data_IF_608027148931
#
_entry.id   IF_608027148931
#
_cell.length_a   1.000
_cell.length_b   1.000
_cell.length_c   1.000
_cell.angle_alpha   90.00
_cell.angle_beta   90.00
_cell.angle_gamma   90.00
#
_symmetry.space_group_name_H-M   'P 1'
#
loop_
_entity.id
_entity.type
_entity.pdbx_description
1 polymer ?
#
# COMPACT_ATOMS: atom_id res chain seq x y z
N UNK A 1 8.72 -9.21 -18.11
CA UNK A 1 9.05 -9.48 -16.62
C UNK A 1 7.83 -9.51 -15.82
N UNK A 2 7.30 -10.62 -15.54
CA UNK A 2 6.38 -10.37 -14.10
C UNK A 2 6.40 -10.38 -13.21
N UNK A 3 7.02 -9.04 -12.54
CA UNK A 3 7.43 -9.06 -10.85
C UNK A 3 7.04 -10.43 -9.93
N UNK A 4 7.53 -10.85 -9.65
CA UNK A 4 7.18 -11.97 -8.85
C UNK A 4 6.32 -11.81 -7.74
N UNK A 5 4.81 -12.28 -7.60
CA UNK A 5 4.27 -11.56 -6.88
C UNK A 5 3.19 -10.47 -7.47
N UNK A 6 3.37 -10.46 -8.35
CA UNK A 6 2.22 -9.37 -9.22
C UNK A 6 0.87 -9.92 -9.74
N UNK A 7 1.27 -11.31 -9.72
CA UNK A 7 -0.07 -12.21 -10.20
C UNK A 7 -0.97 -12.67 -8.82
N UNK A 8 -2.56 -12.04 -9.15
CA UNK A 8 -3.43 -12.51 -8.79
C UNK A 8 -4.02 -14.03 -9.26
N UNK A 9 -3.65 -15.25 -8.25
CA UNK A 9 -4.16 -16.51 -8.47
C UNK A 9 -5.64 -16.74 -8.58
N UNK A 10 -6.77 -16.23 -9.43
CA UNK A 10 -7.97 -16.27 -9.63
C UNK A 10 -8.60 -17.32 -8.72
N UNK A 11 -7.98 -18.94 -8.32
CA UNK A 11 -8.12 -19.80 -7.73
C UNK A 11 -8.23 -19.52 -6.38
N UNK A 12 -7.63 -18.57 -5.70
CA UNK A 12 -6.91 -18.26 -4.76
C UNK A 12 -8.30 -17.31 -3.73
N UNK A 13 -8.45 -16.44 -4.69
CA UNK A 13 -9.49 -15.34 -4.65
C UNK A 13 -10.92 -16.11 -4.08
N UNK A 14 -11.01 -17.15 -5.26
CA UNK A 14 -12.52 -17.06 -5.42
C UNK A 14 -12.70 -18.60 -4.21
N UNK A 15 -11.90 -19.31 -3.83
CA UNK A 15 -11.41 -20.48 -2.88
C UNK A 15 -11.62 -20.15 -1.40
N UNK A 16 -10.79 -18.90 -1.22
CA UNK A 16 -10.10 -18.52 0.25
C UNK A 16 -10.88 -17.65 0.92
N UNK A 17 -11.42 -16.18 -0.37
CA UNK A 17 -11.91 -15.44 0.03
C UNK A 17 -13.48 -15.21 -0.60
N UNK A 18 -13.52 -15.95 -1.37
CA UNK A 18 -15.33 -16.18 -2.16
C UNK A 18 -15.27 -14.55 -3.02
N UNK A 19 -14.12 -13.98 -3.24
CA UNK A 19 -13.75 -12.84 -4.57
C UNK A 19 -13.78 -13.55 -5.81
N UNK A 20 -14.82 -12.92 -6.35
CA UNK A 20 -14.82 -12.44 -7.83
C UNK A 20 -13.68 -12.07 -8.73
N UNK A 21 -12.66 -12.13 -8.68
CA UNK A 21 -11.77 -11.61 -9.80
C UNK A 21 -12.41 -10.80 -11.26
N UNK A 22 -12.30 -9.86 -11.62
CA UNK A 22 -13.01 -9.42 -12.90
C UNK A 22 -12.08 -8.29 -13.29
N UNK A 23 -11.65 -8.39 -14.67
CA UNK A 23 -10.82 -7.80 -15.45
C UNK A 23 -11.18 -7.11 -16.21
N UNK A 24 -11.34 -5.23 -15.99
CA UNK A 24 -10.80 -4.25 -16.79
C UNK A 24 -10.06 -4.29 -17.66
N UNK A 25 -9.96 -3.91 -18.93
CA UNK A 25 -8.97 -3.33 -20.00
C UNK A 25 -8.40 -1.60 -19.78
N UNK A 26 -7.61 -1.68 -19.39
CA UNK A 26 -7.13 -0.28 -19.51
C UNK A 26 -7.39 0.52 -20.36
N UNK A 27 -7.98 0.07 -21.73
CA UNK A 27 -8.77 0.98 -22.54
C UNK A 27 -10.20 1.89 -22.17
N UNK A 28 -10.61 0.62 -21.44
CA UNK A 28 -12.02 1.51 -20.70
C UNK A 28 -11.75 2.89 -20.13
N UNK A 29 -11.05 2.89 -19.69
CA UNK A 29 -10.06 4.12 -18.65
C UNK A 29 -10.29 5.02 -19.81
N UNK A 30 -8.95 5.08 -20.81
CA UNK A 30 -8.71 5.90 -21.90
C UNK A 30 -10.23 6.34 -22.70
N UNK A 31 -10.96 5.23 -22.81
CA UNK A 31 -12.22 5.75 -23.52
C UNK A 31 -13.34 6.51 -22.64
N UNK A 32 -13.61 6.39 -21.29
CA UNK A 32 -13.98 7.08 -20.18
C UNK A 32 -13.15 8.48 -20.18
N UNK A 33 -12.40 8.52 -20.18
CA UNK A 33 -11.55 9.84 -20.22
C UNK A 33 -11.94 10.54 -21.69
N UNK A 34 -11.71 10.34 -22.86
CA UNK A 34 -11.59 10.59 -24.02
C UNK A 34 -13.21 11.12 -24.29
N UNK A 35 -14.26 10.33 -23.89
CA UNK A 35 -15.35 10.53 -24.23
C UNK A 35 -16.29 11.47 -22.92
N UNK A 36 -15.21 11.72 -22.06
CA UNK A 36 -15.81 12.42 -20.88
C UNK A 36 -16.83 12.12 -19.75
N UNK A 37 -16.81 10.38 -19.89
CA UNK A 37 -17.85 9.15 -18.86
C UNK A 37 -17.43 9.80 -17.63
N UNK A 38 -17.70 10.88 -16.96
CA UNK A 38 -17.18 11.38 -15.39
C UNK A 38 -18.16 12.13 -15.28
N UNK A 39 -18.53 12.38 -13.55
CA UNK A 39 -18.56 13.87 -13.21
C UNK A 39 -18.47 14.72 -13.36
N UNK A 40 -18.93 15.65 -14.19
CA UNK A 40 -18.19 17.11 -14.77
C UNK A 40 -18.24 18.01 -13.31
N UNK A 41 -19.36 18.19 -12.51
CA UNK A 41 -19.37 18.79 -11.22
C UNK A 41 -18.14 18.14 -10.57
N UNK A 42 -18.08 17.12 -10.13
CA UNK A 42 -17.31 16.36 -9.08
C UNK A 42 -15.82 16.27 -9.23
N UNK A 43 -15.94 16.62 -11.17
CA UNK A 43 -14.44 16.53 -11.46
C UNK A 43 -13.28 18.28 -11.54
N UNK A 44 -14.79 19.43 -11.39
CA UNK A 44 -14.42 20.51 -11.57
C UNK A 44 -13.63 20.92 -10.08
N UNK A 45 -14.16 20.04 -8.72
CA UNK A 45 -14.35 20.19 -7.33
C UNK A 45 -13.07 19.37 -6.75
N UNK A 46 -12.82 18.32 -7.89
CA UNK A 46 -11.92 17.66 -7.54
C UNK A 46 -10.37 17.88 -7.61
N UNK A 47 -10.73 18.86 -8.85
CA UNK A 47 -9.26 19.37 -9.81
C UNK A 47 -8.97 20.80 -9.04
N UNK A 48 -10.08 21.68 -8.72
CA UNK A 48 -9.83 22.57 -7.59
C UNK A 48 -9.03 22.63 -6.66
N UNK A 49 -9.43 21.40 -6.31
CA UNK A 49 -9.14 21.00 -4.44
C UNK A 49 -7.89 20.02 -4.76
N UNK A 50 -7.34 19.91 -5.47
CA UNK A 50 -6.04 19.27 -6.05
C UNK A 50 -5.20 20.22 -6.21
N UNK A 51 -5.56 21.84 -7.31
CA UNK A 51 -4.72 22.68 -6.95
C UNK A 51 -4.08 23.38 -6.29
N UNK A 52 -5.27 23.45 -4.97
CA UNK A 52 -5.08 24.35 -3.87
C UNK A 52 -4.21 23.25 -2.66
N UNK A 53 -4.43 21.78 -2.80
CA UNK A 53 -3.87 20.92 -1.54
C UNK A 53 -2.82 20.00 -1.93
N UNK A 54 -2.65 20.10 -3.21
CA UNK A 54 -1.78 18.83 -3.99
C UNK A 54 0.01 19.86 -4.42
N UNK A 55 0.86 20.49 -3.41
CA UNK A 55 2.05 21.63 -3.74
C UNK A 55 2.82 20.56 -5.00
N UNK A 56 2.97 20.45 -5.78
CA UNK A 56 4.47 20.35 -6.93
C UNK A 56 5.65 20.31 -6.09
N UNK A 57 6.01 18.77 -5.97
CA UNK A 57 7.25 19.23 -5.18
C UNK A 57 8.61 19.05 -5.89
N UNK A 58 9.76 17.99 -5.47
CA UNK A 58 11.03 17.95 -6.49
C UNK A 58 10.49 17.65 -7.74
N UNK A 59 11.05 18.13 -9.12
CA UNK A 59 11.13 17.54 -9.87
C UNK A 59 12.68 17.47 -10.58
N UNK A 60 12.92 16.47 -10.99
CA UNK A 60 13.63 15.59 -11.24
C UNK A 60 14.27 15.39 -12.35
N UNK A 61 12.75 16.03 -13.85
CA UNK A 61 13.54 15.91 -14.60
C UNK A 61 13.98 16.89 -15.44
N UNK A 62 15.32 16.85 -15.78
CA UNK A 62 16.22 18.02 -16.55
C UNK A 62 15.90 18.27 -17.83
N UNK A 63 15.27 17.26 -18.64
CA UNK A 63 15.50 16.99 -20.05
C UNK A 63 13.98 16.38 -20.50
N UNK A 64 13.75 16.80 -21.64
CA UNK A 64 12.38 16.10 -22.55
C UNK A 64 12.71 14.85 -22.47
N UNK A 65 11.96 14.19 -22.51
CA UNK A 65 12.14 12.53 -22.48
C UNK A 65 12.56 12.00 -23.96
N UNK A 66 13.10 11.67 -24.65
CA UNK A 66 12.78 11.20 -26.38
C UNK A 66 12.40 9.78 -26.57
N UNK A 67 12.14 9.16 -25.49
CA UNK A 67 11.60 8.09 -25.32
C UNK A 67 9.89 8.44 -25.46
N UNK A 68 8.65 9.65 -24.93
CA UNK A 68 7.98 10.41 -25.63
C UNK A 68 7.93 11.97 -25.33
N UNK A 69 8.39 11.96 -26.54
CA UNK A 69 8.30 13.59 -27.17
C UNK A 69 6.84 14.37 -26.79
N UNK A 70 5.97 13.71 -26.69
CA UNK A 70 4.30 13.75 -26.74
C UNK A 70 4.06 14.00 -25.48
N UNK A 71 4.76 14.31 -24.55
CA UNK A 71 4.63 14.26 -22.84
C UNK A 71 3.30 15.54 -22.16
N UNK A 72 2.59 15.54 -22.13
CA UNK A 72 1.62 16.45 -21.62
C UNK A 72 2.28 17.21 -20.78
N UNK A 73 1.97 18.49 -20.72
CA UNK A 73 2.12 19.39 -19.54
C UNK A 73 1.62 19.40 -18.45
N UNK A 74 2.58 19.39 -17.14
CA UNK A 74 1.81 19.30 -15.74
C UNK A 74 0.40 19.54 -15.77
N UNK A 75 -0.10 20.98 -15.94
CA UNK A 75 -1.58 21.15 -16.27
C UNK A 75 -2.04 19.94 -16.57
N UNK A 76 -2.07 19.83 -17.76
CA UNK A 76 -2.48 18.56 -18.21
C UNK A 76 -2.58 16.93 -17.55
N UNK A 77 -1.30 16.51 -17.03
CA UNK A 77 -1.28 15.18 -16.33
C UNK A 77 -1.95 15.66 -14.92
N UNK A 78 -2.29 16.67 -14.68
CA UNK A 78 -3.55 16.72 -13.19
C UNK A 78 -4.47 16.42 -13.64
N UNK A 79 -5.05 17.44 -14.40
CA UNK A 79 -6.21 17.10 -15.18
C UNK A 79 -6.73 15.83 -15.78
N UNK A 80 -5.43 15.18 -16.53
CA UNK A 80 -6.01 13.42 -16.89
C UNK A 80 -6.10 12.69 -15.53
N UNK A 81 -4.90 13.25 -14.29
CA UNK A 81 -4.94 12.49 -13.32
C UNK A 81 -6.32 12.10 -12.50
N UNK A 82 -6.79 13.84 -11.99
CA UNK A 82 -7.82 13.48 -11.63
C UNK A 82 -8.83 12.87 -12.08
N UNK A 83 -9.24 13.09 -13.90
CA UNK A 83 -10.07 12.05 -14.31
C UNK A 83 -10.05 10.78 -14.32
N UNK A 84 -8.74 10.36 -14.13
CA UNK A 84 -8.35 8.41 -14.24
C UNK A 84 -8.95 8.26 -12.86
N UNK A 85 -8.81 9.17 -11.64
CA UNK A 85 -9.09 9.20 -10.38
C UNK A 85 -10.87 8.97 -9.89
N UNK A 86 -11.38 9.63 -10.69
CA UNK A 86 -12.84 9.37 -10.35
C UNK A 86 -13.35 8.19 -11.37
N UNK A 87 -12.67 7.90 -12.43
CA UNK A 87 -12.93 7.06 -13.44
C UNK A 87 -12.92 5.49 -12.99
N UNK A 88 -11.52 5.39 -11.89
CA UNK A 88 -11.25 4.14 -11.24
C UNK A 88 -12.79 3.73 -10.64
N UNK A 89 -12.63 5.21 -9.39
CA UNK A 89 -13.41 4.90 -8.61
C UNK A 89 -14.79 4.36 -9.07
N UNK A 90 -15.40 4.87 -10.11
CA UNK A 90 -16.46 4.96 -10.64
C UNK A 90 -16.56 3.61 -11.35
N UNK A 91 -15.85 3.05 -12.20
CA UNK A 91 -15.87 1.69 -12.42
C UNK A 91 -16.05 -0.17 -11.29
N UNK A 92 -14.94 0.57 -9.68
CA UNK A 92 -15.15 -0.21 -8.69
C UNK A 92 -16.90 0.39 -8.20
N UNK A 93 -16.69 1.02 -7.78
CA UNK A 93 -18.26 1.24 -7.14
C UNK A 93 -19.46 1.99 -7.66
N UNK A 94 -19.47 2.11 -9.11
CA UNK A 94 -20.42 2.48 -10.00
C UNK A 94 -20.32 4.48 -9.33
N UNK A 95 -21.13 4.90 -10.15
CA UNK A 95 -22.05 6.55 -9.77
C UNK A 95 -23.28 6.44 -10.42
N UNK A 96 -24.31 6.87 -9.84
CA UNK A 96 -25.52 7.26 -10.41
C UNK A 96 -25.75 8.53 -11.23
N UNK A 97 -24.59 9.30 -11.02
CA UNK A 97 -25.05 10.61 -11.97
C UNK A 97 -24.92 10.35 -13.15
N UNK A 98 -23.71 9.30 -13.39
CA UNK A 98 -23.89 8.88 -14.93
C UNK A 98 -24.95 8.26 -15.80
N UNK A 99 -25.91 8.44 -15.17
CA UNK A 99 -27.30 8.00 -15.95
C UNK A 99 -27.63 9.38 -16.25
N UNK A 100 -27.67 10.58 -16.04
CA UNK A 100 -27.69 11.95 -16.51
C UNK A 100 -27.23 12.33 -17.41
N UNK A 101 -25.81 11.54 -18.02
CA UNK A 101 -25.21 11.66 -18.99
C UNK A 101 -25.87 10.34 -20.14
N UNK A 102 -26.61 9.67 -19.94
CA UNK A 102 -27.10 8.64 -20.93
C UNK A 102 -26.31 7.47 -21.03
N UNK A 103 -25.36 7.62 -19.46
CA UNK A 103 -24.01 6.48 -19.13
C UNK A 103 -25.01 5.34 -18.43
N UNK A 104 -25.86 4.50 -18.91
CA UNK A 104 -26.58 3.44 -17.71
C UNK A 104 -26.16 2.30 -17.73
N UNK A 105 -25.33 2.14 -18.22
CA UNK A 105 -23.92 0.90 -18.11
C UNK A 105 -22.52 1.32 -17.03
N UNK A 106 -21.75 2.04 -17.52
CA UNK A 106 -20.91 2.92 -17.15
C UNK A 106 -21.03 3.46 -15.74
N UNK A 107 -22.94 3.51 -15.54
CA UNK A 107 -22.88 3.94 -13.66
C UNK A 107 -23.17 2.87 -13.13
N UNK A 108 -23.26 1.76 -13.60
CA UNK A 108 -22.77 0.82 -12.40
C UNK A 108 -21.77 -0.03 -12.35
N UNK A 109 -21.17 0.16 -10.91
CA UNK A 109 -19.89 -0.20 -10.36
C UNK A 109 -20.05 -1.46 -10.34
N UNK A 110 -18.34 -2.35 -10.51
CA UNK A 110 -18.22 -4.02 -10.08
C UNK A 110 -18.02 -4.24 -8.58
N UNK A 111 -18.79 -3.44 -7.63
CA UNK A 111 -18.97 -3.89 -6.28
C UNK A 111 -17.50 -4.10 -5.49
N UNK A 112 -16.56 -3.81 -6.24
CA UNK A 112 -15.38 -4.03 -5.85
C UNK A 112 -15.08 -3.67 -4.23
N UNK A 113 -14.05 -4.88 -3.77
CA UNK A 113 -13.37 -4.51 -2.45
C UNK A 113 -12.27 -3.60 -2.51
N UNK A 114 -11.43 -4.54 -3.64
CA UNK A 114 -10.07 -3.81 -3.85
C UNK A 114 -9.88 -4.03 -5.00
N UNK A 115 -9.11 -3.42 -5.76
CA UNK A 115 -8.31 -3.07 -6.83
C UNK A 115 -7.24 -2.99 -7.12
N UNK A 116 -6.97 -3.28 -8.64
CA UNK A 116 -5.39 -2.64 -8.73
C UNK A 116 -5.29 -2.03 -9.94
N UNK A 117 -3.84 -1.38 -10.34
CA UNK A 117 -3.91 -0.68 -11.86
C UNK A 117 -2.49 -1.93 -12.58
N UNK A 118 -2.49 -2.34 -13.56
CA UNK A 118 -1.23 -3.12 -13.92
C UNK A 118 -1.45 -2.39 -15.14
N UNK A 119 -0.06 -2.62 -15.66
CA UNK A 119 0.30 -2.45 -17.14
C UNK A 119 1.25 -0.47 -17.09
N UNK A 120 2.37 -0.90 -16.27
CA UNK A 120 3.10 -0.11 -15.84
C UNK A 120 3.86 0.42 -16.95
N UNK A 121 4.25 -0.52 -17.78
CA UNK A 121 5.03 0.01 -19.26
C UNK A 121 4.01 0.21 -19.68
N UNK A 122 3.14 0.03 -21.02
CA UNK A 122 2.59 0.22 -21.91
C UNK A 122 1.65 1.60 -21.20
N UNK A 123 1.04 1.70 -20.57
CA UNK A 123 0.27 2.47 -20.24
C UNK A 123 1.02 4.18 -19.50
N UNK A 124 1.99 3.44 -19.05
CA UNK A 124 2.98 4.90 -18.30
C UNK A 124 4.05 5.26 -19.29
N UNK A 125 4.43 4.55 -20.67
CA UNK A 125 5.09 5.11 -22.00
C UNK A 125 4.44 6.22 -22.04
N UNK A 126 2.99 6.62 -22.23
CA UNK A 126 2.25 7.28 -23.17
C UNK A 126 1.35 7.91 -21.97
N UNK A 127 1.20 7.55 -21.42
CA UNK A 127 -0.25 8.42 -20.23
C UNK A 127 0.80 8.44 -18.84
N UNK A 128 -0.11 9.63 -18.04
CA UNK A 128 0.12 9.40 -16.65
C UNK A 128 -0.05 8.07 -16.09
N UNK A 129 0.72 7.88 -14.97
CA UNK A 129 0.71 7.00 -13.92
C UNK A 129 -0.60 6.92 -12.82
N UNK A 130 -0.53 6.01 -12.43
CA UNK A 130 -2.11 6.33 -11.71
C UNK A 130 -1.54 6.46 -10.03
N UNK A 131 -0.11 7.17 -9.70
CA UNK A 131 0.05 6.72 -8.24
C UNK A 131 -0.78 8.06 -7.49
N UNK A 132 -0.98 8.95 -8.09
CA UNK A 132 -2.10 9.90 -7.57
C UNK A 132 -3.51 9.67 -7.28
N UNK A 133 -4.45 8.43 -8.04
CA UNK A 133 -5.56 8.01 -7.95
C UNK A 133 -5.06 6.75 -6.28
N UNK A 134 -4.02 6.09 -6.95
CA UNK A 134 -3.82 5.05 -5.78
C UNK A 134 -3.42 5.81 -4.65
N UNK A 135 -2.78 6.88 -4.32
CA UNK A 135 -2.72 7.45 -3.18
C UNK A 135 -3.76 8.01 -2.54
N UNK A 136 -4.75 8.93 -3.26
CA UNK A 136 -6.00 9.99 -2.97
C UNK A 136 -7.00 8.41 -2.49
N UNK A 137 -7.11 7.31 -2.94
CA UNK A 137 -8.50 6.54 -2.84
C UNK A 137 -8.12 5.43 -1.51
N UNK A 138 -6.34 5.22 -1.72
CA UNK A 138 -6.60 4.30 -0.44
C UNK A 138 -5.94 5.23 0.48
N UNK A 139 -6.72 6.91 0.48
CA UNK A 139 -6.28 7.69 1.75
C UNK A 139 -7.57 7.94 2.68
N UNK A 140 -8.32 7.73 3.69
CA UNK A 140 -9.10 8.17 4.60
C UNK A 140 -10.67 9.69 4.21
N UNK A 141 -9.31 10.46 3.00
CA UNK A 141 -9.92 11.07 2.69
C UNK A 141 -9.77 11.80 1.48
N UNK A 142 -10.90 12.68 0.81
CA UNK A 142 -10.47 13.27 -0.69
C UNK A 142 -11.13 14.66 -1.15
N UNK A 143 -11.62 15.23 -1.69
CA UNK A 143 -11.79 16.25 -2.00
C UNK A 143 -13.25 16.56 -1.31
N UNK A 144 -14.15 15.86 -1.17
CA UNK A 144 -15.38 15.56 -0.51
C UNK A 144 -15.00 15.32 0.93
N UNK A 145 -13.70 15.45 1.90
CA UNK A 145 -13.56 15.31 3.44
C UNK A 145 -13.16 13.77 3.34
N UNK A 146 -13.71 13.73 4.29
CA UNK A 146 -13.47 12.19 4.92
C UNK A 146 -14.04 10.83 4.46
N UNK A 147 -13.32 9.84 4.22
CA UNK A 147 -13.84 8.70 3.83
C UNK A 147 -13.37 7.04 3.96
N UNK A 148 -14.04 6.31 3.53
CA UNK A 148 -13.75 5.01 4.11
C UNK A 148 -12.64 4.44 2.58
N UNK A 149 -11.41 4.13 2.85
CA UNK A 149 -10.37 4.26 1.81
C UNK A 149 -11.00 3.15 0.83
N UNK A 150 -11.29 3.48 -0.78
CA UNK A 150 -11.43 3.09 -1.91
C UNK A 150 -9.98 1.88 -2.37
N UNK A 151 -9.79 0.58 -1.93
CA UNK A 151 -8.17 -0.35 -1.69
C UNK A 151 -8.20 -0.24 -3.24
N UNK A 152 -6.74 0.50 -3.60
CA UNK A 152 -5.95 0.17 -5.04
C UNK A 152 -4.38 -0.78 -4.53
N UNK A 153 -4.34 -1.90 -4.81
CA UNK A 153 -3.02 -2.32 -4.73
C UNK A 153 -1.86 -1.53 -6.21
N UNK A 154 -1.02 -1.05 -5.75
CA UNK A 154 0.17 -0.71 -7.11
C UNK A 154 0.27 -2.18 -7.79
N UNK A 155 1.24 -1.99 -8.91
CA UNK A 155 0.99 -2.82 -9.97
C UNK A 155 -0.33 -4.14 -10.23
N UNK A 156 -1.31 -3.74 -9.69
CA UNK A 156 -2.21 -4.95 -9.39
C UNK A 156 -1.63 -5.81 -8.82
N UNK A 157 -0.97 -6.06 -7.66
CA UNK A 157 -0.80 -7.45 -6.88
C UNK A 157 -1.21 -7.46 -6.34
N UNK A 158 -2.85 -8.14 -6.36
CA UNK A 158 -4.08 -8.97 -5.72
C UNK A 158 -3.35 -9.53 -4.57
N UNK A 159 -2.64 -10.05 -4.17
CA UNK A 159 -1.66 -10.65 -3.13
C UNK A 159 -1.46 -9.89 -1.92
N UNK A 160 -0.90 -8.55 -2.65
CA UNK A 160 -0.71 -7.75 -1.49
C UNK A 160 -2.21 -6.92 -1.22
N UNK A 161 -3.07 -6.43 -2.49
CA UNK A 161 -3.87 -6.22 -2.21
C UNK A 161 -4.85 -6.76 -1.21
N UNK A 162 -5.15 -8.00 -1.28
CA UNK A 162 -5.90 -8.69 0.13
C UNK A 162 -5.36 -8.78 1.84
N UNK A 163 -3.75 -8.45 1.50
CA UNK A 163 -3.45 -8.12 2.62
C UNK A 163 -3.73 -6.72 3.09
N UNK A 164 -3.86 -5.94 2.48
CA UNK A 164 -4.32 -4.07 2.53
C UNK A 164 -5.60 -4.19 2.87
N UNK A 165 -6.31 -5.53 2.42
CA UNK A 165 -8.02 -5.42 2.51
C UNK A 165 -8.12 -6.04 3.95
N UNK A 166 -7.56 -6.95 4.39
CA UNK A 166 -7.37 -7.56 5.80
C UNK A 166 -7.01 -6.74 7.04
N UNK A 167 -6.09 -5.49 6.66
CA UNK A 167 -5.56 -4.53 7.45
C UNK A 167 -6.98 -3.47 7.37
N UNK A 168 -7.18 -3.00 6.87
CA UNK A 168 -8.31 -1.94 6.63
C UNK A 168 -9.78 -2.69 7.50
N UNK A 169 -10.05 -3.77 7.16
CA UNK A 169 -11.16 -4.24 7.39
C UNK A 169 -11.11 -4.44 8.98
N UNK A 170 -9.85 -4.89 9.30
CA UNK A 170 -9.56 -5.49 10.79
C UNK A 170 -9.31 -3.51 11.96
N UNK A 171 -8.90 -3.13 11.10
CA UNK A 171 -8.72 -2.20 12.15
C UNK A 171 -9.72 -0.50 11.69
N UNK A 172 -10.18 -0.39 10.41
CA UNK A 172 -11.08 0.86 9.73
C UNK A 172 -10.00 2.27 9.42
N UNK A 173 -8.88 1.58 9.19
CA UNK A 173 -7.63 2.53 8.85
C UNK A 173 -7.30 2.32 7.29
N UNK A 174 -6.40 3.47 6.80
CA UNK A 174 -5.46 3.05 5.18
C UNK A 174 -5.00 1.80 5.66
N UNK A 175 -4.27 1.44 4.79
CA UNK A 175 -3.72 -0.19 4.53
C UNK A 175 -2.40 0.72 3.33
N UNK A 176 -1.18 0.71 3.37
CA UNK A 176 -0.27 1.25 2.75
C UNK A 176 0.33 0.34 2.23
N UNK A 177 0.36 0.37 0.71
CA UNK A 177 1.26 -0.62 -0.45
C UNK A 177 2.76 -0.16 0.21
N UNK A 178 3.76 -1.30 0.06
CA UNK A 178 5.31 -0.94 0.23
C UNK A 178 5.96 -2.13 -0.54
N UNK A 179 7.10 -1.10 -1.17
CA UNK A 179 8.20 -1.65 -1.73
C UNK A 179 8.94 -2.61 -0.48
N UNK A 180 9.00 -3.75 -0.18
CA UNK A 180 10.42 -4.19 0.77
C UNK A 180 11.52 -3.61 0.18
N UNK A 181 12.47 -3.22 0.00
CA UNK A 181 13.22 -2.39 -0.97
C UNK A 181 15.06 -2.98 -0.26
N UNK A 182 15.28 -2.31 0.82
CA UNK A 182 16.49 -2.49 1.45
C UNK A 182 16.91 -2.59 2.80
N UNK A 183 17.40 -3.61 3.44
CA UNK A 183 17.90 -3.58 4.14
C UNK A 183 19.11 -2.56 4.77
N UNK A 184 19.36 -1.53 5.84
CA UNK A 184 20.55 -1.01 5.91
C UNK A 184 20.97 -1.49 7.74
N UNK A 185 22.05 -2.14 7.51
CA UNK A 185 23.20 -2.31 8.50
C UNK A 185 23.19 -1.85 9.10
N UNK A 186 23.72 -1.38 10.49
CA UNK A 186 24.15 -0.26 10.80
C UNK A 186 25.52 0.29 10.67
N UNK A 187 26.41 -0.90 9.88
CA UNK A 187 27.61 -0.57 9.59
C UNK A 187 27.15 0.11 8.28
N UNK A 188 26.31 -0.22 7.39
CA UNK A 188 26.09 0.79 6.00
C UNK A 188 25.74 1.59 6.25
N UNK A 189 24.57 2.22 7.16
CA UNK A 189 24.21 3.72 7.81
C UNK A 189 26.06 4.43 8.07
N UNK A 190 26.44 3.80 9.01
CA UNK A 190 27.78 4.51 9.36
C UNK A 190 28.69 4.76 8.04
N UNK A 191 28.82 4.33 7.61
CA UNK A 191 30.00 4.44 6.44
C UNK A 191 29.23 5.21 5.04
N UNK A 192 27.63 5.46 5.14
CA UNK A 192 27.15 6.40 3.76
C UNK A 192 27.64 7.64 4.58
N UNK A 193 26.81 7.87 5.85
CA UNK A 193 26.30 8.93 6.23
C UNK A 193 27.11 9.14 7.58
N UNK A 194 28.11 9.29 8.19
CA UNK A 194 28.79 8.87 9.11
C UNK A 194 27.92 8.92 10.48
N UNK A 195 26.28 8.54 10.50
CA UNK A 195 26.03 8.87 11.53
C UNK A 195 25.46 7.30 12.41
N UNK A 196 25.78 6.98 13.39
CA UNK A 196 25.40 5.84 14.03
C UNK A 196 24.16 5.49 14.62
N UNK A 197 23.74 4.35 14.10
CA UNK A 197 22.63 4.22 14.52
C UNK A 197 22.00 4.17 16.01
N UNK A 198 21.05 4.86 16.57
CA UNK A 198 20.61 4.34 18.05
C UNK A 198 19.42 4.28 17.81
N UNK A 199 19.20 4.15 19.16
CA UNK A 199 17.29 3.70 19.48
C UNK A 199 16.74 2.35 18.92
N UNK A 200 15.66 2.47 18.37
CA UNK A 200 15.21 1.37 17.68
C UNK A 200 15.86 1.16 16.67
N UNK A 201 16.48 2.03 15.99
CA UNK A 201 17.18 1.96 14.62
C UNK A 201 18.74 1.33 14.78
N UNK A 202 19.24 1.00 16.41
CA UNK A 202 20.52 0.44 16.81
C UNK A 202 20.81 -0.86 15.76
N UNK A 203 20.17 -1.78 15.64
CA UNK A 203 20.49 -3.14 15.15
C UNK A 203 20.17 -3.00 13.34
N UNK A 204 19.91 -1.47 12.82
CA UNK A 204 19.60 -1.44 11.23
C UNK A 204 17.86 -1.43 11.30
N UNK A 205 17.53 -1.05 9.93
CA UNK A 205 16.01 -1.08 9.89
C UNK A 205 15.72 -1.26 7.98
N UNK A 206 14.51 -1.62 7.66
CA UNK A 206 14.17 -1.88 6.59
C UNK A 206 13.80 -0.28 5.87
N UNK A 207 14.11 -0.22 4.75
CA UNK A 207 13.52 0.89 3.87
C UNK A 207 12.24 0.59 3.05
N UNK A 208 10.90 1.23 3.51
CA UNK A 208 9.97 0.74 2.84
C UNK A 208 9.49 1.93 1.63
N UNK A 209 9.45 1.61 0.46
CA UNK A 209 8.77 2.51 -0.18
C UNK A 209 7.57 2.28 -1.41
N UNK A 210 6.88 3.28 -1.63
CA UNK A 210 6.21 2.84 -2.97
C UNK A 210 6.63 3.63 -4.27
N UNK A 211 6.50 2.61 -5.22
CA UNK A 211 6.49 3.67 -6.39
C UNK A 211 5.43 4.96 -6.61
N UNK A 212 5.38 5.60 -5.60
CA UNK A 212 5.24 7.08 -5.99
C UNK A 212 3.71 7.23 -5.27
N UNK A 213 2.90 5.95 -4.72
CA UNK A 213 2.01 5.82 -4.38
C UNK A 213 1.18 5.47 -3.12
N UNK A 214 1.70 6.01 -1.92
CA UNK A 214 1.28 5.69 -0.61
C UNK A 214 -0.26 6.71 -0.44
N UNK A 215 -0.82 6.11 0.67
CA UNK A 215 -2.03 6.91 1.50
C UNK A 215 -1.27 7.89 1.89
N UNK A 216 -2.01 9.11 1.57
CA UNK A 216 -1.69 10.08 2.69
C UNK A 216 -1.43 10.13 4.29
N UNK A 217 -2.23 9.34 4.85
CA UNK A 217 -2.60 8.99 5.85
C UNK A 217 -0.79 8.16 6.67
N UNK A 218 -0.10 7.72 5.48
CA UNK A 218 1.28 7.36 6.17
C UNK A 218 2.25 8.13 6.57
N UNK A 219 1.53 9.30 6.16
CA UNK A 219 2.55 10.74 6.78
C UNK A 219 2.53 10.07 8.22
N UNK A 220 1.39 9.60 9.17
CA UNK A 220 1.77 9.27 10.52
C UNK A 220 1.40 10.93 11.58
N UNK A 221 0.59 11.80 10.34
CA UNK A 221 0.59 12.95 11.16
C UNK A 221 -0.91 13.38 12.07
N UNK A 222 -1.82 12.52 11.46
CA UNK A 222 -2.69 12.16 12.72
C UNK A 222 -2.50 12.16 13.88
N UNK A 223 -3.48 13.19 15.29
CA UNK A 223 -3.24 12.93 16.69
C UNK A 223 -3.94 12.21 17.55
N UNK A 224 -3.77 11.27 18.52
CA UNK A 224 -5.03 11.36 19.53
C UNK A 224 -5.21 12.53 20.09
N UNK A 225 -5.82 12.31 21.45
CA UNK A 225 -5.90 13.24 22.66
C UNK A 225 -4.79 13.69 23.17
N UNK A 226 -3.49 12.41 23.31
CA UNK A 226 -2.39 12.38 24.08
C UNK A 226 -0.86 13.19 23.38
N UNK A 227 -1.57 13.42 21.99
CA UNK A 227 -0.74 13.83 20.99
C UNK A 227 0.08 12.78 20.32
N UNK A 228 0.27 11.90 20.42
CA UNK A 228 0.47 10.58 20.03
C UNK A 228 0.98 10.67 18.61
N UNK A 229 1.56 10.47 17.18
CA UNK A 229 1.11 9.97 16.05
C UNK A 229 0.63 8.78 15.66
N UNK A 230 -0.26 8.81 14.57
CA UNK A 230 -1.21 7.67 14.44
C UNK A 230 -1.75 7.88 13.07
N UNK A 231 -2.25 6.19 12.75
CA UNK A 231 -3.23 6.78 11.60
C UNK A 231 -4.75 6.53 12.08
N UNK A 232 -5.03 7.04 11.98
CA UNK A 232 -7.13 7.31 12.42
C UNK A 232 -7.69 6.74 11.67
N UNK A 233 -8.97 5.83 12.26
CA UNK A 233 -9.86 5.13 11.64
C UNK A 233 -10.56 5.93 10.78
N UNK A 234 -11.43 5.77 9.57
CA UNK A 234 -11.40 6.90 8.40
C UNK A 234 -12.59 7.49 9.28
N UNK A 235 -13.44 7.04 10.02
CA UNK A 235 -14.49 7.79 10.89
C UNK A 235 -13.96 8.58 11.37
N UNK A 236 -13.20 8.79 12.13
CA UNK A 236 -12.66 9.65 13.15
C UNK A 236 -11.62 10.39 12.84
N UNK A 237 -11.06 10.75 11.41
CA UNK A 237 -10.07 11.52 10.74
C UNK A 237 -11.06 13.14 11.01
N UNK A 238 -10.68 14.42 11.60
CA UNK A 238 -11.36 15.36 11.63
C UNK A 238 -10.20 16.23 10.31
N UNK A 239 -10.78 17.36 10.13
CA UNK A 239 -9.99 18.23 9.09
C UNK A 239 -8.59 18.87 9.31
N UNK A 240 -8.17 18.92 10.74
CA UNK A 240 -7.23 19.25 10.69
C UNK A 240 -6.25 17.97 10.67
N UNK A 241 -6.33 17.18 11.14
CA UNK A 241 -5.76 16.05 10.61
C UNK A 241 -5.24 16.08 8.94
N UNK A 242 -6.28 16.17 8.48
CA UNK A 242 -6.28 16.01 6.94
C UNK A 242 -5.38 17.11 6.50
N UNK A 243 -5.54 18.51 7.02
CA UNK A 243 -4.75 19.81 6.51
C UNK A 243 -3.36 19.18 7.11
N UNK A 244 -2.85 18.64 8.17
CA UNK A 244 -1.79 18.63 8.58
C UNK A 244 -0.91 17.44 7.82
N UNK A 245 -1.88 16.43 7.12
CA UNK A 245 -1.28 15.19 6.28
C UNK A 245 -1.46 15.96 4.93
N UNK A 246 -2.32 16.39 4.43
CA UNK A 246 -1.45 17.30 3.04
C UNK A 246 -0.30 18.15 3.39
N UNK A 247 -0.32 18.96 4.13
CA UNK A 247 0.93 20.39 4.72
C UNK A 247 2.13 19.44 4.40
N UNK A 248 2.48 18.09 4.78
CA UNK A 248 3.49 17.52 5.01
C UNK A 248 3.84 16.60 4.10
N UNK A 249 2.88 17.01 2.56
CA UNK A 249 3.07 16.03 1.22
C UNK A 249 3.10 16.96 0.25
N UNK A 250 4.52 16.74 -0.41
CA UNK A 250 4.30 17.24 -2.21
C UNK A 250 4.30 15.93 -2.53
N UNK A 251 3.95 16.65 -4.01
CA UNK A 251 3.76 15.88 -4.78
C UNK A 251 4.42 16.03 -6.38
N UNK A 252 5.43 14.91 -6.57
CA UNK A 252 6.34 15.26 -7.24
C UNK A 252 6.22 15.12 -8.58
N UNK A 253 6.67 15.99 -9.28
CA UNK A 253 6.55 15.08 -11.16
C UNK A 253 7.36 13.44 -11.49
N UNK A 254 6.73 12.68 -11.95
CA UNK A 254 7.07 11.44 -11.59
C UNK A 254 8.48 11.27 -12.73
N UNK A 255 9.57 10.22 -11.98
CA UNK A 255 10.56 10.30 -13.34
C UNK A 255 10.27 10.08 -14.97
N UNK A 256 10.57 10.43 -15.87
CA UNK A 256 10.33 10.66 -16.74
C UNK A 256 11.08 9.67 -17.69
N UNK A 257 11.91 8.98 -17.31
CA UNK A 257 12.96 7.59 -17.64
C UNK A 257 12.64 6.72 -16.36
N UNK A 258 11.66 6.89 -15.61
CA UNK A 258 10.84 5.26 -15.43
C UNK A 258 9.42 5.54 -15.82
N UNK A 259 8.73 6.56 -15.69
CA UNK A 259 6.78 7.14 -16.05
C UNK A 259 7.05 8.01 -16.95
N UNK A 260 7.18 7.06 -18.41
CA UNK A 260 7.29 8.02 -19.63
C UNK A 260 6.38 9.16 -20.12
N UNK A 261 4.96 8.44 -19.35
CA UNK A 261 3.86 9.38 -19.38
C UNK A 261 3.75 10.09 -18.55
N UNK A 262 4.64 10.33 -17.98
CA UNK A 262 4.63 11.83 -16.46
C UNK A 262 3.46 10.49 -15.51
N UNK A 263 3.01 12.07 -14.56
CA UNK A 263 2.10 11.63 -13.65
C UNK A 263 2.69 12.46 -12.28
N UNK A 264 2.27 12.29 -10.87
CA UNK A 264 2.69 12.48 -10.05
C UNK A 264 2.77 11.78 -9.01
N UNK A 265 3.73 11.72 -8.29
CA UNK A 265 4.04 11.26 -7.06
C UNK A 265 3.62 11.26 -5.48
N UNK A 266 2.85 10.88 -4.57
CA UNK A 266 2.94 11.38 -3.37
C UNK A 266 4.54 11.21 -2.71
N UNK A 267 4.95 12.30 -2.20
CA UNK A 267 6.57 12.26 -1.63
C UNK A 267 5.92 12.94 -0.06
N UNK A 268 6.67 12.54 1.03
CA UNK A 268 6.48 11.99 2.21
C UNK A 268 7.88 11.26 3.11
N UNK A 269 7.66 11.61 4.24
CA UNK A 269 8.29 11.04 5.38
C UNK A 269 7.33 10.55 6.30
N UNK A 270 7.01 8.95 6.63
CA UNK A 270 6.91 8.08 7.85
C UNK A 270 6.85 8.97 9.23
N UNK A 271 6.17 9.67 9.85
CA UNK A 271 6.52 9.95 11.16
C UNK A 271 7.28 8.29 12.50
N UNK A 272 7.75 8.83 13.34
CA UNK A 272 8.40 7.72 13.80
C UNK A 272 7.51 7.09 14.98
N UNK A 273 7.71 6.49 15.69
CA UNK A 273 7.23 5.88 17.11
C UNK A 273 5.61 4.88 16.63
N UNK A 274 5.37 4.98 15.43
CA UNK A 274 3.80 4.31 15.28
C UNK A 274 4.37 2.86 15.26
N UNK A 275 3.42 1.56 16.13
CA UNK A 275 3.59 0.67 15.96
C UNK A 275 2.48 0.65 14.93
N UNK A 276 3.08 -0.39 13.87
CA UNK A 276 3.11 -1.05 12.51
C UNK A 276 2.69 -2.19 12.62
N UNK A 277 2.02 -3.04 11.42
CA UNK A 277 2.13 -4.16 11.32
C UNK A 277 2.36 -4.33 9.81
N UNK A 278 3.36 -5.06 9.59
CA UNK A 278 3.78 -5.00 7.82
C UNK A 278 3.18 -6.94 7.87
N UNK A 279 2.46 -6.95 6.75
CA UNK A 279 1.50 -8.39 6.24
C UNK A 279 1.95 -8.81 5.04
N UNK A 280 1.51 -10.02 4.06
CA UNK A 280 1.90 -10.06 3.02
C UNK A 280 1.44 -11.66 2.80
N UNK A 281 0.12 -11.88 1.76
CA UNK A 281 -0.25 -13.14 1.29
C UNK A 281 0.42 -13.84 0.25
N UNK A 282 1.14 -14.82 0.51
CA UNK A 282 1.99 -15.70 -0.27
C UNK A 282 1.31 -16.90 -0.72
N UNK A 283 1.69 -17.15 -2.22
CA UNK A 283 1.18 -18.55 -2.54
C UNK A 283 2.34 -19.48 -3.06
N UNK A 284 2.58 -20.09 -1.79
CA UNK A 284 3.89 -20.62 -1.75
C UNK A 284 3.29 -22.24 -2.49
N UNK A 285 4.78 -23.01 -3.15
CA UNK A 285 4.12 -24.25 -3.65
C UNK A 285 4.01 -25.65 -2.84
N UNK A 286 3.30 -25.96 -3.25
CA UNK A 286 2.61 -27.47 -2.32
C UNK A 286 2.51 -27.06 -1.13
N UNK A 287 2.35 -25.62 -0.44
CA UNK A 287 1.32 -25.26 0.66
C UNK A 287 0.10 -24.78 0.10
N UNK A 288 0.14 -23.75 -1.20
CA UNK A 288 -1.22 -23.03 -1.04
C UNK A 288 -0.91 -21.70 -0.41
N UNK A 289 -2.25 -20.48 -0.56
CA UNK A 289 -1.83 -19.15 0.20
C UNK A 289 -1.32 -19.54 1.45
N UNK A 290 -0.49 -18.46 1.61
CA UNK A 290 -0.17 -18.06 3.57
C UNK A 290 0.27 -16.85 3.31
N UNK A 291 0.11 -16.50 5.26
CA UNK A 291 0.53 -15.12 5.27
C UNK A 291 1.48 -15.24 5.94
N UNK A 292 2.37 -13.63 5.87
CA UNK A 292 3.41 -13.32 6.50
C UNK A 292 3.46 -11.83 7.07
N UNK A 293 3.61 -12.24 8.30
CA UNK A 293 3.12 -11.10 9.50
C UNK A 293 4.78 -10.35 10.31
N UNK A 294 5.12 -9.07 10.18
CA UNK A 294 6.19 -8.59 11.07
C UNK A 294 5.22 -7.52 11.85
N UNK A 295 5.14 -7.27 12.86
CA UNK A 295 5.03 -5.98 14.20
C UNK A 295 6.26 -5.64 13.92
N UNK A 296 6.27 -3.90 14.44
CA UNK A 296 7.03 -3.49 14.72
C UNK A 296 7.00 -2.21 14.79
N UNK A 297 8.12 -0.75 14.34
CA UNK A 297 7.92 0.20 14.94
C UNK A 297 8.61 1.18 13.59
N UNK A 298 7.63 2.59 12.91
CA UNK A 298 8.34 3.29 12.58
C UNK A 298 9.22 4.05 13.21
N UNK A 299 10.46 4.45 12.32
CA UNK A 299 11.45 5.14 13.01
C UNK A 299 11.96 6.36 11.70
N UNK A 300 12.33 7.48 11.92
CA UNK A 300 12.63 8.83 11.58
C UNK A 300 14.14 8.85 11.75
N UNK A 301 14.79 9.18 10.78
CA UNK A 301 16.54 9.21 10.67
C UNK A 301 16.58 10.84 10.40
N UNK A 302 17.85 11.35 11.02
CA UNK A 302 17.95 13.10 10.93
C UNK A 302 18.26 13.15 9.60
N UNK A 303 17.64 14.49 8.77
CA UNK A 303 17.72 14.72 7.25
C UNK A 303 19.16 14.43 6.73
N UNK A 304 20.37 14.30 7.52
CA UNK A 304 21.59 14.53 6.80
C UNK A 304 21.63 13.02 6.43
N UNK A 305 21.05 12.11 7.72
CA UNK A 305 21.32 10.55 7.51
C UNK A 305 19.89 10.19 6.04
N UNK A 306 18.90 10.68 6.31
CA UNK A 306 17.42 9.91 5.58
C UNK A 306 17.84 10.27 4.37
N UNK A 307 18.45 11.77 3.39
CA UNK A 307 18.57 12.03 2.30
C UNK A 307 19.70 11.10 1.70
N UNK A 308 20.88 10.89 2.03
CA UNK A 308 21.88 9.99 1.55
C UNK A 308 21.39 8.67 1.45
N UNK A 309 20.38 8.09 2.24
CA UNK A 309 20.17 6.88 2.18
C UNK A 309 18.73 6.80 0.99
N UNK A 310 17.78 7.55 0.99
CA UNK A 310 16.56 7.48 0.40
C UNK A 310 16.86 7.83 -1.23
N UNK A 311 18.04 8.69 -1.71
CA UNK A 311 18.48 8.68 -3.09
C UNK A 311 19.15 7.75 -3.31
N UNK A 312 19.44 6.57 -2.99
CA UNK A 312 20.17 5.44 -3.64
C UNK A 312 18.89 4.50 -3.98
N UNK A 313 17.30 5.24 -3.81
CA UNK A 313 16.50 4.47 -4.71
C UNK A 313 15.42 5.31 -5.59
N UNK A 314 14.72 6.45 -5.27
CA UNK A 314 13.82 7.26 -5.50
C UNK A 314 13.30 8.35 -4.61
N UNK A 315 14.23 9.44 -4.95
CA UNK A 315 14.13 10.43 -3.70
C UNK A 315 12.70 11.11 -3.90
N UNK A 316 11.96 11.08 -5.07
CA UNK A 316 10.47 11.72 -5.41
C UNK A 316 9.56 10.53 -4.59
N UNK A 317 9.84 9.43 -4.12
CA UNK A 317 8.80 8.82 -3.64
C UNK A 317 8.53 8.46 -1.86
N UNK A 318 7.68 8.13 -1.63
CA UNK A 318 7.05 8.36 0.29
C UNK A 318 8.14 6.85 0.80
N UNK A 319 8.15 7.66 1.44
CA UNK A 319 8.87 6.76 2.42
C UNK A 319 8.73 6.35 4.00
N UNK A 320 8.64 4.74 4.63
CA UNK A 320 8.82 3.98 5.64
C UNK A 320 10.36 3.84 6.06
N UNK A 321 10.54 4.40 7.32
CA UNK A 321 11.91 3.46 7.63
C UNK A 321 10.87 2.43 8.69
N UNK A 322 11.36 1.47 8.58
CA UNK A 322 10.71 0.29 9.66
C UNK A 322 11.79 -0.65 10.17
N UNK A 323 11.14 -0.71 11.57
CA UNK A 323 11.83 -1.80 12.36
C UNK A 323 11.15 -2.75 12.64
N UNK A 324 11.02 -3.88 12.49
CA UNK A 324 10.20 -5.20 12.88
C UNK A 324 10.59 -5.27 14.41
N UNK A 325 10.14 -5.92 14.77
CA UNK A 325 10.36 -6.55 16.70
C UNK A 325 10.83 -7.90 16.17
N UNK A 326 12.10 -8.05 17.04
CA UNK A 326 12.91 -9.47 16.84
C UNK A 326 12.75 -10.04 18.21
N UNK A 327 13.10 -11.09 17.59
CA UNK A 327 12.74 -12.23 18.96
C UNK A 327 14.26 -12.84 18.96
N UNK A 328 15.06 -12.96 18.25
CA UNK A 328 16.73 -13.54 18.13
C UNK A 328 16.69 -15.11 17.45
N UNK A 329 15.11 -15.43 17.30
CA UNK A 329 15.17 -16.73 16.42
C UNK A 329 14.60 -16.76 15.59
N UNK A 330 14.98 -17.89 14.32
CA UNK A 330 14.23 -17.97 12.87
C UNK A 330 14.23 -16.98 12.13
N UNK A 331 13.13 -16.78 11.26
CA UNK A 331 13.02 -15.21 10.67
C UNK A 331 13.02 -14.04 11.12
N UNK A 332 13.24 -14.31 12.58
CA UNK A 332 12.80 -12.77 13.14
C UNK A 332 13.93 -12.93 14.20
N UNK A 333 15.50 -13.56 13.93
CA UNK A 333 16.67 -13.75 14.98
C UNK A 333 17.24 -12.27 14.72
N UNK A 334 16.93 -11.56 13.57
CA UNK A 334 17.66 -9.90 13.37
C UNK A 334 16.63 -9.55 12.51
N UNK A 335 17.02 -7.79 12.37
CA UNK A 335 16.26 -7.17 11.20
C UNK A 335 16.42 -7.43 9.76
N UNK A 336 17.91 -8.27 9.65
CA UNK A 336 18.03 -8.71 8.06
C UNK A 336 17.23 -10.15 8.04
N UNK A 337 17.19 -11.40 9.06
CA UNK A 337 16.84 -11.92 8.58
C UNK A 337 15.09 -11.67 8.52
N UNK A 338 14.51 -10.91 8.88
CA UNK A 338 13.24 -10.59 8.21
C UNK A 338 12.70 -10.38 6.94
N UNK A 339 13.70 -9.62 6.56
CA UNK A 339 13.81 -8.80 5.23
C UNK A 339 13.99 -10.00 4.51
N UNK A 340 15.18 -11.30 4.45
CA UNK A 340 15.94 -12.56 4.17
C UNK A 340 14.88 -13.35 3.53
N UNK A 341 13.95 -13.27 4.86
CA UNK A 341 12.55 -14.35 4.86
C UNK A 341 11.68 -14.24 4.46
N UNK A 342 11.15 -12.29 3.84
CA UNK A 342 10.37 -11.84 3.51
C UNK A 342 9.92 -12.74 2.28
N UNK A 343 8.62 -13.21 1.72
CA UNK A 343 8.54 -13.99 0.86
C UNK A 343 8.09 -13.32 -0.84
N UNK A 344 8.14 -11.86 -1.26
CA UNK A 344 8.33 -10.86 -2.16
C UNK A 344 8.86 -9.75 -1.44
N UNK A 345 8.80 -9.06 -2.89
CA UNK A 345 9.54 -7.17 -2.85
C UNK A 345 8.16 -6.54 -2.21
N UNK A 346 6.86 -7.02 -2.29
CA UNK A 346 5.98 -6.01 -1.70
C UNK A 346 5.23 -6.88 -0.16
N UNK A 347 5.02 -5.62 0.50
CA UNK A 347 4.50 -5.62 1.87
C UNK A 347 3.55 -5.08 2.10
N UNK A 348 2.00 -5.14 2.76
CA UNK A 348 1.04 -4.04 3.49
C UNK A 348 1.67 -3.52 4.50
N UNK A 349 1.46 -2.43 4.88
CA UNK A 349 1.76 -1.49 6.37
C UNK A 349 -0.04 -1.13 6.89
N UNK A 350 -0.19 -1.74 8.06
CA UNK A 350 -1.52 -0.97 8.87
C UNK A 350 -0.58 -0.87 10.06
N UNK A 351 -1.25 0.35 10.78
CA UNK A 351 -0.82 0.99 11.81
C UNK A 351 -2.24 -0.22 12.88
N UNK A 352 -0.94 0.08 14.03
CA UNK A 352 -1.32 -0.79 15.42
C UNK A 352 -0.50 -2.02 15.21
N UNK A 353 -0.36 -2.99 15.87
CA UNK A 353 -0.07 -4.64 16.20
C UNK A 353 -1.12 -5.24 16.25
N UNK A 354 -1.30 -5.86 14.79
CA UNK A 354 -2.65 -6.41 14.76
C UNK A 354 -2.40 -7.97 14.91
N UNK A 355 -1.23 -8.45 14.72
CA UNK A 355 -0.72 -9.91 14.15
C UNK A 355 -1.37 -11.18 14.87
N UNK A 356 -2.33 -10.33 16.23
CA UNK A 356 -2.79 -11.83 16.86
C UNK A 356 -4.32 -12.05 16.54
N UNK A 357 -5.05 -10.81 15.67
CA UNK A 357 -6.01 -10.91 15.17
C UNK A 357 -5.98 -11.39 13.42
N UNK A 358 -4.55 -11.12 12.68
CA UNK A 358 -4.46 -11.78 11.53
C UNK A 358 -4.28 -13.09 11.65
N UNK A 359 -3.70 -13.86 12.46
CA UNK A 359 -3.83 -15.05 12.96
C UNK A 359 -4.86 -15.53 13.04
N UNK A 360 -5.95 -14.92 13.81
CA UNK A 360 -6.98 -15.38 14.03
C UNK A 360 -7.59 -15.52 12.77
N UNK A 361 -7.79 -14.12 11.96
CA UNK A 361 -8.86 -13.80 10.90
C UNK A 361 -8.05 -15.11 9.60
N UNK A 362 -6.36 -15.73 9.63
CA UNK A 362 -6.24 -16.35 8.43
C UNK A 362 -6.79 -17.65 8.82
N UNK A 363 -6.44 -18.63 10.10
CA UNK A 363 -7.01 -19.59 10.48
C UNK A 363 -8.61 -19.76 10.29
N UNK A 364 -9.25 -18.63 10.12
CA UNK A 364 -10.61 -18.43 10.05
C UNK A 364 -11.19 -18.78 8.19
N UNK A 365 -9.82 -18.29 7.80
CA UNK A 365 -9.71 -18.54 6.06
C UNK A 365 -9.67 -19.81 5.49
N UNK A 366 -8.37 -20.35 6.89
CA UNK A 366 -7.81 -21.58 6.24
C UNK A 366 -6.64 -21.35 5.74
N UNK A 367 -5.70 -20.15 5.87
CA UNK A 367 -4.55 -19.64 5.49
C UNK A 367 -3.65 -19.53 6.51
N UNK A 368 -2.71 -20.15 6.54
CA UNK A 368 -1.16 -21.30 7.24
C UNK A 368 -0.78 -19.34 7.56
N UNK A 369 0.02 -19.08 8.55
CA UNK A 369 1.04 -17.96 8.73
C UNK A 369 2.00 -18.50 8.87
N UNK A 370 2.96 -18.25 7.79
CA UNK A 370 4.35 -19.25 7.67
C UNK A 370 5.42 -18.17 8.17
N UNK A 371 4.77 -17.02 8.88
CA UNK A 371 6.32 -16.19 9.67
C UNK A 371 5.33 -14.96 10.36
N UNK A 372 5.75 -15.01 11.68
CA UNK A 372 4.98 -14.39 12.47
C UNK A 372 5.97 -13.70 13.98
N UNK A 373 6.35 -12.69 14.66
CA UNK A 373 6.94 -11.78 15.67
C UNK A 373 5.55 -12.00 16.62
N UNK A 374 4.94 -12.58 16.88
CA UNK A 374 3.78 -12.18 17.54
C UNK A 374 3.63 -13.53 18.92
N UNK A 375 3.87 -12.21 19.89
CA UNK A 375 4.24 -13.64 21.28
C UNK A 375 2.65 -14.00 21.57
N UNK A 376 3.32 -15.60 21.95
CA UNK A 376 2.03 -16.48 22.35
C UNK A 376 1.20 -16.30 22.82
N UNK A 377 1.09 -15.87 24.43
CA UNK A 377 0.10 -15.36 24.99
C UNK A 377 -0.88 -14.20 24.38
N UNK A 378 -0.26 -13.94 23.47
CA UNK A 378 -1.56 -12.62 22.60
C UNK A 378 -2.51 -13.33 21.56
N UNK A 379 -1.95 -14.71 21.25
CA UNK A 379 -2.48 -15.67 19.88
C UNK A 379 -3.67 -16.01 20.76
N UNK A 380 -5.04 -15.90 19.87
CA UNK A 380 -6.45 -16.53 20.15
C UNK A 380 -6.74 -17.89 20.13
N UNK A 381 -6.76 -18.99 20.57
CA UNK A 381 -6.47 -20.40 20.25
C UNK A 381 -8.17 -20.60 21.13
N UNK A 382 -9.18 -20.99 20.25
CA UNK A 382 -9.88 -21.65 20.71
C UNK A 382 -10.09 -23.08 20.95
N UNK A 383 -10.11 -23.63 22.65
CA UNK A 383 -10.27 -24.43 23.07
C UNK A 383 -10.41 -25.91 21.84
N UNK A 384 -11.32 -25.74 20.76
CA UNK A 384 -11.96 -27.01 20.10
C UNK A 384 -9.94 -26.86 18.94
N UNK A 385 -9.76 -25.98 19.06
CA UNK A 385 -8.08 -26.23 18.44
C UNK A 385 -6.71 -27.18 19.41
N UNK A 386 -6.93 -27.05 20.66
CA UNK A 386 -6.56 -27.75 21.64
C UNK A 386 -5.98 -28.99 21.00
N UNK A 387 -7.05 -29.78 19.90
CA UNK A 387 -7.30 -30.87 19.82
C UNK A 387 -6.08 -31.49 18.78
N UNK A 388 -5.61 -30.20 18.40
CA UNK A 388 -4.42 -29.97 16.39
C UNK A 388 -3.17 -30.54 17.43
N UNK A 389 -2.91 -30.44 18.75
CA UNK A 389 -1.71 -30.72 19.33
C UNK A 389 -0.67 -29.65 19.70
N UNK A 390 -0.92 -28.84 20.42
CA UNK A 390 -0.73 -27.75 20.64
C UNK A 390 1.00 -27.40 21.49
N UNK A 391 1.62 -28.42 21.24
CA UNK A 391 2.84 -28.28 22.25
C UNK A 391 3.98 -27.22 21.62
N UNK A 392 3.42 -26.92 19.99
CA UNK A 392 4.09 -25.84 19.11
C UNK A 392 3.49 -25.11 18.51
N UNK A 393 3.04 -23.78 19.25
CA UNK A 393 2.25 -23.02 18.66
C UNK A 393 2.29 -22.19 17.56
N UNK A 394 3.85 -22.03 17.20
CA UNK A 394 4.00 -21.71 15.55
C UNK A 394 3.54 -22.99 14.63
N UNK A 395 4.14 -23.86 15.04
CA UNK A 395 3.50 -25.24 13.99
C UNK A 395 2.01 -25.76 13.67
N UNK A 396 1.71 -25.70 15.16
CA UNK A 396 -0.09 -25.98 15.20
C UNK A 396 -1.10 -25.59 14.05
N UNK A 397 -0.83 -24.07 13.62
CA UNK A 397 -1.78 -23.13 12.89
C UNK A 397 -1.62 -23.89 11.43
N UNK A 398 -0.51 -23.81 11.17
CA UNK A 398 0.59 -24.02 9.85
C UNK A 398 0.37 -25.51 9.74
N UNK A 399 0.05 -26.70 10.49
CA UNK A 399 -0.05 -28.03 10.42
C UNK A 399 -1.28 -27.60 10.38
N UNK A 400 -2.47 -27.50 10.98
CA UNK A 400 -3.82 -27.48 10.97
C UNK A 400 -4.13 -27.51 8.95
N UNK A 401 -3.87 -25.65 8.76
CA UNK A 401 -3.78 -25.36 7.35
C UNK A 401 -3.01 -26.29 6.35
N UNK A 402 -2.39 -26.43 6.89
CA UNK A 402 -1.73 -27.87 5.68
C UNK A 402 -1.97 -29.19 5.64
N UNK A 403 -2.86 -29.48 6.66
CA UNK A 403 -3.02 -30.77 6.75
C UNK A 403 -4.76 -30.65 6.08
N UNK A 404 -5.98 -29.37 6.55
CA UNK A 404 -7.33 -29.15 6.00
C UNK A 404 -7.32 -28.27 4.79
N UNK A 405 -5.91 -27.69 4.39
CA UNK A 405 -5.92 -26.76 3.31
C UNK A 405 -6.13 -27.14 2.05
N UNK A 406 -5.30 -28.56 1.81
CA UNK A 406 -5.83 -29.05 0.64
C UNK A 406 -6.72 -29.87 0.78
N UNK A 407 -7.70 -30.58 1.38
CA UNK A 407 -8.76 -30.27 1.31
C UNK A 407 -10.02 -29.74 0.08
N UNK A 408 -9.03 -28.45 0.06
CA UNK A 408 -9.78 -27.54 -0.71
C UNK A 408 -8.91 -27.19 -2.50
N UNK A 409 -8.15 -28.14 -2.80
CA UNK A 409 -7.59 -28.65 -3.53
C UNK A 409 -8.82 -28.43 -5.00
#
# INVERSE_FOLDING_TARGET
>A
MGIAGSWCDANFMQKYLGIRPEWVDMTEILRRVKLEIYDHAEYEKALAWTKANCPEGMDVNTEVNPGNPDVMSHEEQWEFCVKMTLIIRDIMLGNDKLKDLGRFEESNGRNAIFGGFQGQRQWTDWLPNADFAESILNSTFDWNGKKQPVLLATENDGLNGTAMLFGNLLTGRASVFADVRTYWSPEAVERVTGWKPEGRAANGFIHLINSGAAAVDATGLAKDEDGTNLMKQWWNVTDEDIRAMLDATDWCPANLGYFRGGGFSSHFKTQAEMPVTMMRVNIIEGVGPTLQIAEGYTVTLPDNVHKPLDERTDKTWPTTWFVPEVTGKGAFADVYSVMANWGANHGSITYGHIGADLITLASMLRIPVSMHNVSEDRIYRPHCWAGFGTADAEGADYRACAHYGYLYR
#
